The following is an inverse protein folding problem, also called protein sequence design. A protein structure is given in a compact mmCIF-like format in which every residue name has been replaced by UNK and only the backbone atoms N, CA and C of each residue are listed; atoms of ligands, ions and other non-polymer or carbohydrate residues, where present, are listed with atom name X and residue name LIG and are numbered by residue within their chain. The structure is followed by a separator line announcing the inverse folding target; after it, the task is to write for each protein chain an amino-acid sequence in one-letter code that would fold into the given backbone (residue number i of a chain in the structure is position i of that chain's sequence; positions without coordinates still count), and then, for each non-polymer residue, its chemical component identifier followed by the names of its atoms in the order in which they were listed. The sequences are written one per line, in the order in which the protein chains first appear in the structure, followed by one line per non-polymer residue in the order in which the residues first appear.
data_IF_805391303240
#
_entry.id   IF_805391303240
#
_cell.length_a   1.000
_cell.length_b   1.000
_cell.length_c   1.000
_cell.angle_alpha   90.00
_cell.angle_beta   90.00
_cell.angle_gamma   90.00
#
_symmetry.space_group_name_H-M   'P 1'
#
loop_
_entity.id
_entity.type
_entity.pdbx_description
1 polymer ?
#
# COMPACT_ATOMS: atom_id res chain seq x y z
N UNK A 1 -12.90 -18.30 1.00
CA UNK A 1 -11.89 -18.67 2.44
C UNK A 1 -11.51 -17.02 2.88
N UNK A 2 -11.39 -17.49 4.14
CA UNK A 2 -10.92 -15.95 5.01
C UNK A 2 -9.55 -15.99 4.32
N UNK A 3 -9.43 -14.61 4.51
CA UNK A 3 -7.91 -14.18 4.48
C UNK A 3 -7.40 -12.86 5.09
N UNK A 4 -6.27 -12.44 5.30
CA UNK A 4 -5.67 -11.85 5.63
C UNK A 4 -4.87 -10.64 4.94
N UNK A 5 -4.83 -9.30 4.59
CA UNK A 5 -4.41 -8.18 4.06
C UNK A 5 -2.81 -7.98 4.52
N UNK A 6 -2.06 -7.12 3.93
CA UNK A 6 -0.98 -6.76 4.74
C UNK A 6 -1.94 -5.67 5.56
N UNK A 7 -2.73 -5.02 4.82
CA UNK A 7 -3.34 -3.62 5.94
C UNK A 7 -3.90 -4.09 7.24
N UNK A 8 -4.72 -5.36 7.12
CA UNK A 8 -5.70 -6.16 8.31
C UNK A 8 -4.31 -6.65 9.20
N UNK A 9 -3.02 -7.14 8.71
CA UNK A 9 -1.91 -7.26 9.18
C UNK A 9 -1.10 -6.37 10.41
N UNK A 10 -1.54 -4.90 9.71
CA UNK A 10 -0.88 -3.54 10.38
C UNK A 10 -1.57 -3.30 11.33
N UNK A 11 -2.97 -3.44 10.75
CA UNK A 11 -4.18 -3.07 12.26
C UNK A 11 -3.70 -4.28 13.23
N UNK A 12 -3.66 -5.11 13.20
CA UNK A 12 -3.64 -6.12 13.87
C UNK A 12 -2.07 -5.74 14.64
N UNK A 13 -1.17 -5.77 14.41
CA UNK A 13 0.42 -4.87 14.63
C UNK A 13 -0.09 -4.04 15.85
N UNK A 14 -0.76 -2.79 15.10
CA UNK A 14 -1.29 -1.37 15.76
C UNK A 14 -1.65 -2.04 17.10
N UNK A 15 -2.67 -2.75 17.19
CA UNK A 15 -3.30 -3.22 18.47
C UNK A 15 -4.29 -4.06 17.84
N UNK A 16 -4.37 -5.55 18.73
CA UNK A 16 -5.06 -6.35 18.08
C UNK A 16 -6.39 -6.23 18.27
N UNK A 17 -7.10 -5.35 19.59
CA UNK A 17 -7.96 -5.09 19.90
C UNK A 17 -8.97 -4.11 18.74
N UNK A 18 -8.18 -3.61 18.15
CA UNK A 18 -8.34 -2.39 17.21
C UNK A 18 -8.65 -3.28 16.13
N UNK A 19 -7.84 -4.23 15.67
CA UNK A 19 -8.41 -5.43 14.19
C UNK A 19 -9.74 -5.90 14.55
N UNK A 20 -10.14 -6.33 15.31
CA UNK A 20 -10.51 -7.23 16.30
C UNK A 20 -11.97 -6.21 16.13
N UNK A 21 -12.33 -4.96 16.56
CA UNK A 21 -13.32 -4.38 16.36
C UNK A 21 -13.67 -3.63 14.69
N UNK A 22 -12.41 -3.58 13.86
CA UNK A 22 -12.51 -2.94 12.39
C UNK A 22 -12.73 -3.86 11.49
N UNK A 23 -11.78 -4.92 11.70
CA UNK A 23 -12.25 -6.21 10.80
C UNK A 23 -12.57 -7.19 11.07
N UNK A 24 -12.90 -7.80 12.09
CA UNK A 24 -14.26 -8.63 12.39
C UNK A 24 -15.20 -8.58 13.17
N UNK A 25 -15.95 -7.56 14.00
CA UNK A 25 -16.63 -7.11 14.34
C UNK A 25 -17.71 -5.38 13.39
N UNK A 26 -16.81 -5.41 12.58
CA UNK A 26 -16.92 -4.09 11.92
C UNK A 26 -17.48 -2.80 12.15
N UNK A 27 -17.08 -2.43 13.31
CA UNK A 27 -17.37 -1.47 14.58
C UNK A 27 -16.45 -0.10 14.27
N UNK A 28 -16.75 0.58 12.86
CA UNK A 28 -16.54 1.83 12.29
C UNK A 28 -15.00 1.55 11.85
N UNK A 29 -14.18 2.63 11.96
CA UNK A 29 -12.77 2.40 11.39
C UNK A 29 -12.44 3.81 10.51
N UNK A 30 -11.39 4.03 10.08
CA UNK A 30 -11.20 4.90 9.56
C UNK A 30 -11.84 5.06 8.07
N UNK A 31 -13.13 5.72 8.16
CA UNK A 31 -13.75 5.53 7.01
C UNK A 31 -13.07 6.62 5.44
N UNK A 32 -12.10 7.03 5.55
CA UNK A 32 -11.01 7.93 4.57
C UNK A 32 -11.35 9.42 5.01
N UNK A 33 -10.81 9.90 4.22
CA UNK A 33 -10.28 11.59 3.84
C UNK A 33 -10.21 12.12 2.85
N UNK A 34 -10.00 13.69 2.18
CA UNK A 34 -9.25 13.80 1.45
C UNK A 34 -7.99 13.23 1.01
N UNK A 35 -7.02 12.84 1.98
CA UNK A 35 -5.73 12.06 1.53
C UNK A 35 -6.12 11.29 1.06
N UNK A 36 -7.23 10.28 1.47
CA UNK A 36 -7.13 8.91 1.10
C UNK A 36 -8.14 8.72 -0.58
N UNK A 37 -8.80 9.77 -0.79
CA UNK A 37 -9.41 10.10 -1.99
C UNK A 37 -8.88 10.32 -2.78
N UNK A 38 -7.69 11.42 -2.59
CA UNK A 38 -6.47 11.78 -3.73
C UNK A 38 -5.67 10.71 -3.67
N UNK A 39 -5.36 9.55 -2.86
CA UNK A 39 -4.31 8.33 -3.20
C UNK A 39 -5.00 7.81 -4.01
N UNK A 40 -6.21 7.22 -3.91
CA UNK A 40 -7.06 6.38 -4.64
C UNK A 40 -7.27 7.06 -5.92
N UNK A 41 -7.12 8.12 -6.33
CA UNK A 41 -7.49 8.55 -7.62
C UNK A 41 -6.31 8.75 -8.49
N UNK A 42 -4.93 9.13 -7.77
CA UNK A 42 -3.53 9.45 -8.23
C UNK A 42 -3.58 7.74 -8.93
N UNK A 43 -3.50 6.81 -7.66
CA UNK A 43 -3.13 5.42 -8.30
C UNK A 43 -4.09 4.93 -9.54
N UNK A 44 -4.80 4.95 -9.97
CA UNK A 44 -5.80 4.93 -11.19
C UNK A 44 -5.25 5.50 -12.30
N UNK A 45 -4.61 6.77 -12.30
CA UNK A 45 -4.17 7.22 -13.47
C UNK A 45 -2.90 6.41 -13.63
N UNK A 46 -1.87 6.39 -12.47
CA UNK A 46 -0.65 5.71 -12.38
C UNK A 46 -0.60 4.82 -13.13
N UNK A 47 -1.67 3.68 -12.90
CA UNK A 47 -1.89 2.54 -13.57
C UNK A 47 -2.10 2.60 -14.37
N UNK A 48 -3.27 3.18 -15.55
CA UNK A 48 -3.00 3.98 -16.81
C UNK A 48 -1.89 3.78 -17.50
N UNK A 49 -1.47 5.41 -16.69
CA UNK A 49 -0.02 5.57 -17.72
C UNK A 49 1.20 4.43 -17.20
N UNK A 50 1.05 3.41 -16.65
CA UNK A 50 1.52 2.10 -16.62
C UNK A 50 1.20 1.26 -17.73
N UNK A 51 -0.07 1.47 -17.77
CA UNK A 51 -0.10 0.03 -18.89
C UNK A 51 -0.43 0.58 -20.34
N UNK A 52 0.18 2.03 -20.69
CA UNK A 52 0.15 2.93 -21.66
C UNK A 52 -1.10 2.86 -22.39
N UNK A 53 -2.21 3.30 -21.63
CA UNK A 53 -3.86 3.27 -21.79
C UNK A 53 -3.96 4.59 -22.52
N UNK A 54 -4.55 5.52 -23.00
CA UNK A 54 -4.71 6.47 -23.68
C UNK A 54 -5.89 7.08 -22.75
N UNK A 55 -5.52 8.15 -22.03
CA UNK A 55 -6.66 9.31 -21.03
C UNK A 55 -6.11 10.70 -21.02
N UNK A 56 -7.40 11.38 -21.23
CA UNK A 56 -7.17 13.05 -21.02
C UNK A 56 -6.45 12.68 -19.19
N UNK A 57 -5.34 13.02 -18.88
CA UNK A 57 -4.70 12.41 -17.57
C UNK A 57 -5.70 13.19 -16.18
N UNK A 58 -5.62 14.87 -16.73
CA UNK A 58 -6.04 15.79 -15.69
C UNK A 58 -7.77 15.61 -15.47
N UNK A 59 -8.58 15.13 -16.65
CA UNK A 59 -9.97 15.12 -16.52
C UNK A 59 -10.39 13.41 -15.89
N UNK A 60 -9.89 12.65 -16.20
CA UNK A 60 -9.80 10.99 -15.61
C UNK A 60 -9.46 11.62 -14.10
N UNK A 61 -8.25 12.01 -14.13
CA UNK A 61 -7.75 12.20 -12.44
C UNK A 61 -8.59 12.92 -11.74
N UNK A 62 -9.19 14.22 -11.99
CA UNK A 62 -10.33 15.07 -11.31
C UNK A 62 -11.93 14.25 -11.06
N UNK A 63 -12.91 13.29 -12.26
CA UNK A 63 -13.00 12.76 -12.44
C UNK A 63 -13.04 11.70 -10.88
N UNK A 64 -12.09 10.66 -10.60
CA UNK A 64 -12.13 9.79 -9.90
C UNK A 64 -11.25 10.66 -8.66
N UNK A 65 -11.28 11.76 -8.62
CA UNK A 65 -11.02 12.60 -6.66
C UNK A 65 -12.33 12.64 -6.83
N UNK A 66 -12.72 13.43 -7.36
CA UNK A 66 -14.28 14.10 -7.21
C UNK A 66 -15.70 12.44 -6.80
N UNK A 67 -15.50 11.60 -7.97
CA UNK A 67 -15.95 10.29 -7.05
C UNK A 67 -15.24 10.08 -5.63
N UNK A 68 -13.98 9.80 -4.78
CA UNK A 68 -13.87 9.38 -4.14
C UNK A 68 -13.82 10.31 -2.97
N UNK A 69 -14.17 11.47 -3.21
CA UNK A 69 -14.70 12.74 -2.36
C UNK A 69 -15.85 11.94 -1.87
N UNK A 70 -16.80 12.10 -2.75
CA UNK A 70 -18.42 12.01 -2.63
C UNK A 70 -18.56 10.56 -1.28
N UNK A 71 -17.89 9.71 -1.73
CA UNK A 71 -18.02 8.51 -0.76
C UNK A 71 -17.99 8.76 0.55
N UNK A 72 -17.01 9.72 0.79
CA UNK A 72 -16.48 10.18 2.43
C UNK A 72 -17.64 10.79 3.25
N UNK A 73 -17.82 10.21 4.40
CA UNK A 73 -18.79 10.75 5.35
C UNK A 73 -18.41 12.07 5.72
N UNK A 74 -19.11 13.07 5.83
CA UNK A 74 -18.81 14.44 6.10
C UNK A 74 -18.23 15.68 5.53
N UNK A 75 -18.04 16.80 6.05
CA UNK A 75 -17.29 18.12 5.31
C UNK A 75 -16.25 17.98 4.75
N UNK A 76 -15.42 18.00 3.86
CA UNK A 76 -14.07 18.28 2.95
C UNK A 76 -13.68 19.95 3.62
N UNK A 77 -12.52 19.79 3.61
CA UNK A 77 -11.82 21.33 3.54
C UNK A 77 -11.50 21.33 1.95
N UNK A 78 -12.54 22.35 1.66
CA UNK A 78 -12.77 23.15 0.22
C UNK A 78 -11.19 23.49 -0.27
N UNK A 79 -10.20 24.38 0.49
CA UNK A 79 -9.46 24.81 0.43
C UNK A 79 -7.79 23.51 0.52
N UNK A 80 -8.35 22.91 0.90
CA UNK A 80 -7.04 21.23 0.96
C UNK A 80 -7.32 20.80 -0.36
N UNK A 81 -9.07 20.55 -0.48
CA UNK A 81 -9.38 19.79 -2.11
C UNK A 81 -8.74 20.20 -2.93
N UNK A 82 -8.86 21.75 -3.07
CA UNK A 82 -8.45 22.59 -4.31
C UNK A 82 -7.36 22.85 -4.49
N UNK A 83 -6.66 22.49 -3.56
CA UNK A 83 -5.25 22.67 -3.25
C UNK A 83 -4.42 20.91 -3.73
N UNK A 84 -4.96 20.03 -3.39
CA UNK A 84 -4.51 18.61 -4.15
C UNK A 84 -5.25 18.53 -5.40
N UNK A 85 -6.31 18.81 -5.70
CA UNK A 85 -6.40 19.06 -7.41
C UNK A 85 -5.05 19.67 -8.12
N UNK A 86 -4.62 20.34 -7.91
CA UNK A 86 -3.20 21.17 -8.58
C UNK A 86 -2.51 20.47 -8.16
N UNK A 87 -2.51 20.17 -7.11
CA UNK A 87 -1.32 18.87 -6.74
C UNK A 87 -0.92 17.46 -7.02
N UNK A 88 -2.37 16.86 -7.80
CA UNK A 88 -2.33 15.77 -8.78
C UNK A 88 -2.18 15.91 -10.27
N UNK A 89 -2.54 16.91 -10.93
CA UNK A 89 -2.00 18.15 -12.05
C UNK A 89 -0.44 18.48 -12.35
N UNK A 90 0.16 18.07 -11.19
CA UNK A 90 1.89 18.13 -11.11
C UNK A 90 2.33 17.28 -11.18
N UNK A 91 1.78 16.40 -10.73
CA UNK A 91 2.26 15.12 -10.32
C UNK A 91 2.69 14.10 -11.64
N UNK A 92 1.16 13.94 -12.23
CA UNK A 92 0.87 13.46 -13.38
C UNK A 92 2.06 13.25 -14.39
N UNK A 93 1.97 14.38 -15.26
CA UNK A 93 2.99 14.36 -16.66
C UNK A 93 4.43 14.04 -15.63
N UNK A 94 5.02 13.31 -14.55
CA UNK A 94 6.28 13.03 -14.26
C UNK A 94 6.34 11.75 -14.13
N UNK A 95 4.87 11.15 -14.38
CA UNK A 95 5.33 9.35 -13.50
C UNK A 95 6.13 8.81 -14.55
N UNK A 96 5.92 8.95 -16.07
CA UNK A 96 6.56 8.08 -17.39
C UNK A 96 7.87 8.24 -17.04
N UNK A 97 8.56 9.59 -17.35
CA UNK A 97 9.66 10.08 -17.28
C UNK A 97 10.18 9.24 -16.17
N UNK A 98 10.00 9.37 -14.23
CA UNK A 98 10.39 8.92 -13.39
C UNK A 98 10.48 7.44 -13.59
N UNK A 99 9.73 6.81 -14.14
CA UNK A 99 9.45 5.64 -14.61
C UNK A 99 10.93 4.82 -15.51
N UNK A 100 11.00 5.66 -16.58
CA UNK A 100 12.18 5.84 -17.61
C UNK A 100 13.41 6.00 -17.18
N UNK A 101 13.58 7.16 -16.12
CA UNK A 101 14.83 7.45 -15.21
C UNK A 101 15.31 6.33 -14.77
N UNK A 102 14.12 5.77 -13.76
CA UNK A 102 14.65 4.82 -13.15
C UNK A 102 15.14 3.32 -13.21
N UNK A 103 13.97 2.80 -14.07
CA UNK A 103 14.35 1.72 -14.95
C UNK A 103 14.81 1.38 -15.80
N UNK A 104 15.00 2.59 -16.50
CA UNK A 104 15.85 2.66 -17.94
C UNK A 104 14.25 1.83 -18.96
N UNK A 105 15.55 1.14 -19.84
CA UNK A 105 14.31 0.24 -20.53
C UNK A 105 13.83 -0.88 -20.03
N UNK A 106 12.56 -0.89 -20.09
CA UNK A 106 11.28 -2.21 -19.53
C UNK A 106 10.33 -2.61 -20.31
N UNK A 107 9.93 -3.63 -19.56
CA UNK A 107 8.96 -4.01 -20.09
C UNK A 107 7.53 -4.61 -19.03
N UNK A 108 5.88 -3.67 -18.74
CA UNK A 108 5.38 -4.18 -18.10
C UNK A 108 4.74 -5.14 -17.69
N UNK A 109 4.67 -5.98 -16.95
CA UNK A 109 4.34 -7.32 -16.80
C UNK A 109 2.71 -7.38 -16.37
N UNK A 110 2.51 -5.81 -15.68
CA UNK A 110 1.40 -5.60 -15.21
C UNK A 110 0.79 -4.73 -14.05
N UNK A 111 -0.50 -4.23 -14.14
CA UNK A 111 -0.49 -3.59 -12.82
C UNK A 111 -2.26 -4.26 -12.07
N UNK A 112 -1.86 -3.64 -10.82
CA UNK A 112 -3.35 -4.19 -9.97
C UNK A 112 -3.06 -5.63 -9.90
N UNK A 113 -1.63 -6.05 -9.74
CA UNK A 113 -2.13 -7.87 -9.85
C UNK A 113 -2.37 -8.79 -8.29
N UNK A 114 -3.10 -8.95 -8.56
CA UNK A 114 -3.89 -9.46 -7.48
C UNK A 114 -2.75 -10.66 -6.82
N UNK A 115 -2.36 -11.33 -5.49
CA UNK A 115 -2.07 -12.06 -4.77
C UNK A 115 -3.63 -12.79 -3.91
N UNK A 116 -3.57 -13.78 -4.03
CA UNK A 116 -4.66 -14.94 -3.35
C UNK A 116 -3.80 -16.15 -2.99
N UNK A 117 -2.34 -15.78 -1.93
CA UNK A 117 -2.03 -16.91 -2.13
C UNK A 117 -1.94 -17.73 -0.85
N UNK A 118 -1.77 -19.28 -0.74
CA UNK A 118 -1.92 -20.37 0.48
C UNK A 118 -0.70 -19.69 1.58
N UNK A 119 -0.64 -19.24 2.50
CA UNK A 119 0.25 -19.00 3.42
C UNK A 119 0.64 -20.49 4.52
N UNK A 120 2.07 -21.14 4.28
CA UNK A 120 2.31 -22.07 4.50
C UNK A 120 1.89 -23.20 5.84
N UNK A 121 1.63 -23.81 6.08
CA UNK A 121 1.10 -24.20 7.78
C UNK A 121 -0.10 -23.67 8.05
N UNK A 122 -1.27 -23.39 6.77
CA UNK A 122 -1.93 -22.67 7.21
C UNK A 122 -3.65 -22.83 5.97
N UNK A 123 -3.94 -23.31 6.59
CA UNK A 123 -5.07 -24.33 5.83
C UNK A 123 -6.61 -23.31 5.47
N UNK A 124 -6.52 -22.61 6.52
CA UNK A 124 -7.86 -21.59 6.79
C UNK A 124 -7.62 -20.38 6.10
N UNK A 125 -6.66 -19.83 5.82
CA UNK A 125 -6.28 -18.39 5.22
C UNK A 125 -5.52 -18.38 4.22
N UNK A 126 -5.90 -17.34 3.66
CA UNK A 126 -4.99 -17.05 2.44
C UNK A 126 -4.25 -15.71 2.69
N UNK A 127 -3.67 -15.31 1.82
CA UNK A 127 -2.61 -14.18 2.08
C UNK A 127 -3.45 -13.27 0.67
N UNK A 128 -3.90 -12.24 0.65
CA UNK A 128 -4.30 -11.65 -0.33
C UNK A 128 -3.72 -9.74 -0.29
N UNK A 129 -3.50 -9.56 -1.28
CA UNK A 129 -3.37 -7.99 -1.89
C UNK A 129 -3.33 -7.92 -3.40
N UNK A 130 -2.58 -6.43 -3.52
CA UNK A 130 -2.50 -6.17 -4.81
C UNK A 130 -1.33 -5.81 -4.98
N UNK A 131 -0.60 -5.85 -6.34
CA UNK A 131 0.28 -5.52 -6.47
C UNK A 131 0.24 -3.96 -7.77
N UNK A 132 0.69 -2.70 -6.98
CA UNK A 132 0.14 -1.64 -8.09
C UNK A 132 0.60 -1.48 -9.23
N UNK A 133 2.55 -1.96 -9.07
CA UNK A 133 3.37 -2.22 -10.67
C UNK A 133 4.36 -3.31 -10.70
N UNK A 134 4.17 -4.45 -11.88
CA UNK A 134 5.31 -4.69 -12.03
C UNK A 134 6.00 -4.77 -13.30
N UNK A 135 7.26 -4.42 -13.16
CA UNK A 135 8.32 -4.08 -14.75
C UNK A 135 9.25 -5.46 -14.67
N UNK A 136 9.60 -5.89 -15.97
CA UNK A 136 10.91 -6.32 -16.12
C UNK A 136 11.69 -5.32 -17.00
N UNK A 137 13.05 -5.80 -16.72
CA UNK A 137 14.05 -4.82 -17.20
C UNK A 137 15.42 -6.33 -18.13
N UNK A 138 16.12 -5.64 -19.04
CA UNK A 138 16.54 -6.29 -19.61
C UNK A 138 18.20 -7.07 -18.85
N UNK A 139 18.12 -6.43 -17.77
CA UNK A 139 18.90 -7.52 -16.90
C UNK A 139 18.33 -8.97 -16.45
N UNK A 140 17.18 -9.46 -16.80
CA UNK A 140 16.44 -10.85 -16.56
C UNK A 140 16.01 -10.18 -15.01
N UNK A 141 16.03 -8.85 -14.38
CA UNK A 141 15.14 -8.18 -13.28
C UNK A 141 13.63 -8.60 -12.71
N UNK A 142 12.93 -8.81 -12.41
CA UNK A 142 11.38 -8.27 -11.97
C UNK A 142 11.72 -7.42 -10.92
N UNK A 143 10.59 -6.53 -11.20
CA UNK A 143 9.90 -4.76 -10.02
C UNK A 143 9.50 -4.99 -9.85
N UNK A 144 8.78 -5.17 -8.22
CA UNK A 144 7.73 -4.86 -7.93
C UNK A 144 7.58 -3.45 -7.18
N UNK A 145 6.61 -2.71 -7.55
CA UNK A 145 6.71 -1.30 -6.85
C UNK A 145 5.22 -1.48 -6.58
N UNK A 146 5.15 -0.29 -5.76
CA UNK A 146 4.02 0.19 -4.64
C UNK A 146 3.85 2.01 -4.94
N UNK A 147 3.17 2.47 -5.18
CA UNK A 147 2.59 3.45 -5.27
C UNK A 147 2.20 4.16 -3.71
N UNK A 148 2.94 5.41 -3.16
CA UNK A 148 2.73 5.87 -2.28
C UNK A 148 2.60 7.52 -1.79
N UNK A 149 1.69 7.48 -2.22
CA UNK A 149 1.19 9.52 -1.81
C UNK A 149 1.68 10.07 -0.24
N UNK A 150 2.43 11.40 -0.39
CA UNK A 150 2.89 11.64 0.66
C UNK A 150 3.11 13.33 0.21
N UNK A 151 3.48 13.92 1.28
CA UNK A 151 3.98 15.60 0.99
C UNK A 151 4.62 15.95 0.62
N UNK A 152 6.40 15.21 1.25
CA UNK A 152 7.44 15.60 0.45
C UNK A 152 8.30 14.81 0.59
N UNK A 153 8.22 13.30 0.49
CA UNK A 153 9.08 12.25 0.96
C UNK A 153 8.66 11.38 2.52
N UNK A 154 9.27 10.37 2.58
CA UNK A 154 10.02 9.89 3.55
C UNK A 154 10.99 9.91 4.47
N UNK A 155 11.59 9.92 5.67
CA UNK A 155 12.74 9.88 6.41
C UNK A 155 13.38 8.52 6.39
N UNK A 156 14.20 8.44 6.91
CA UNK A 156 15.14 7.28 6.87
C UNK A 156 14.43 5.94 8.34
N UNK A 157 13.85 6.54 9.23
CA UNK A 157 13.14 5.93 10.52
C UNK A 157 11.89 5.04 9.68
N UNK A 158 11.04 5.87 8.87
CA UNK A 158 9.63 5.67 8.16
C UNK A 158 9.76 4.47 6.52
N UNK A 159 11.51 4.77 5.60
CA UNK A 159 11.72 4.08 5.09
C UNK A 159 11.95 2.38 5.45
N UNK A 160 13.13 2.21 6.49
CA UNK A 160 13.61 1.35 7.42
C UNK A 160 12.52 0.61 8.26
N UNK A 161 11.14 1.34 8.71
CA UNK A 161 9.99 0.46 9.42
C UNK A 161 9.85 -0.85 8.97
N UNK A 162 9.40 -2.01 9.88
CA UNK A 162 9.21 -2.92 9.31
C UNK A 162 7.50 -2.91 8.61
N UNK A 163 6.64 -2.21 9.27
CA UNK A 163 5.33 -1.98 9.12
C UNK A 163 4.97 -1.01 7.78
N UNK A 164 6.74 -0.77 7.13
CA UNK A 164 6.24 0.24 6.06
C UNK A 164 6.92 -1.21 4.88
N UNK A 165 7.92 -1.45 5.19
CA UNK A 165 8.61 -2.47 4.29
C UNK A 165 8.31 -4.27 4.09
N UNK A 166 8.02 -4.37 5.35
CA UNK A 166 6.82 -6.00 4.78
C UNK A 166 5.68 -6.04 4.39
N UNK A 167 5.26 -4.72 3.87
CA UNK A 167 3.89 -4.98 2.80
C UNK A 167 4.61 -5.65 1.26
N UNK A 168 5.99 -4.66 0.82
CA UNK A 168 6.48 -5.56 0.05
C UNK A 168 7.56 -6.75 -0.04
N UNK A 169 7.85 -6.78 1.29
CA UNK A 169 8.96 -7.86 1.49
C UNK A 169 7.39 -9.44 1.25
N UNK A 170 6.35 -9.49 1.57
CA UNK A 170 5.03 -10.00 1.72
C UNK A 170 4.86 -10.43 0.40
N UNK A 171 4.30 -9.48 -0.16
CA UNK A 171 4.28 -9.11 -1.86
C UNK A 171 5.42 -10.03 -2.87
N UNK A 172 6.68 -10.20 -2.62
CA UNK A 172 7.77 -10.53 -3.35
C UNK A 172 7.66 -11.76 -3.08
N UNK A 173 7.26 -11.99 -1.75
CA UNK A 173 7.51 -13.81 -1.20
C UNK A 173 6.12 -14.16 -1.92
N UNK A 174 5.23 -13.73 -2.05
CA UNK A 174 3.66 -14.51 -2.65
C UNK A 174 3.97 -14.53 -4.14
N UNK A 175 4.30 -13.34 -5.11
CA UNK A 175 4.58 -13.23 -6.23
C UNK A 175 5.39 -14.03 -6.55
N UNK A 176 6.89 -14.23 -5.94
CA UNK A 176 7.70 -15.32 -6.25
C UNK A 176 7.27 -16.51 -6.53
N UNK A 177 6.56 -17.05 -5.39
CA UNK A 177 5.44 -18.53 -5.28
C UNK A 177 4.76 -18.15 -6.86
N UNK A 178 4.03 -17.49 -6.47
CA UNK A 178 2.76 -17.27 -7.55
C UNK A 178 3.54 -17.53 -8.93
N UNK A 179 4.69 -16.78 -9.74
CA UNK A 179 4.81 -17.06 -11.08
C UNK A 179 6.29 -18.15 -11.08
N UNK A 180 6.88 -18.64 -10.11
CA UNK A 180 7.85 -19.53 -10.07
C UNK A 180 8.89 -18.81 -10.52
N UNK A 181 9.38 -17.90 -9.86
CA UNK A 181 10.42 -17.04 -10.00
C UNK A 181 11.42 -16.82 -9.01
N UNK A 182 12.78 -17.27 -9.12
CA UNK A 182 13.80 -16.96 -7.83
C UNK A 182 13.84 -15.74 -7.34
N UNK A 183 13.67 -15.39 -6.54
CA UNK A 183 13.21 -14.34 -4.87
C UNK A 183 14.72 -13.44 -5.22
N UNK A 184 15.76 -13.83 -5.95
CA UNK A 184 17.01 -12.84 -6.10
C UNK A 184 16.38 -12.54 -7.21
N UNK A 185 15.84 -12.75 -8.20
CA UNK A 185 15.20 -11.66 -9.42
C UNK A 185 14.40 -11.11 -8.97
N UNK A 186 14.04 -10.72 -8.32
CA UNK A 186 12.92 -9.87 -7.50
C UNK A 186 13.55 -8.78 -6.83
N UNK A 187 13.34 -7.32 -7.33
CA UNK A 187 13.58 -6.60 -6.79
C UNK A 187 12.45 -5.49 -6.19
N UNK A 188 12.25 -4.80 -4.91
CA UNK A 188 10.97 -4.54 -4.49
C UNK A 188 11.07 -2.99 -4.34
N UNK A 189 10.41 -2.08 -4.76
CA UNK A 189 10.17 -0.12 -4.46
C UNK A 189 8.98 0.19 -3.96
N UNK A 190 9.50 1.30 -3.21
CA UNK A 190 8.41 1.95 -3.75
C UNK A 190 8.24 3.40 -4.26
N UNK A 191 7.38 3.87 -4.60
CA UNK A 191 7.06 5.25 -5.51
C UNK A 191 6.25 5.77 -4.66
N UNK A 192 7.27 7.42 -4.28
CA UNK A 192 6.90 7.97 -3.69
C UNK A 192 5.99 9.34 -4.27
N UNK A 193 4.97 9.45 -4.76
CA UNK A 193 4.20 10.78 -5.38
C UNK A 193 4.21 11.79 -4.05
N UNK A 194 4.84 12.37 -4.15
CA UNK A 194 5.20 13.47 -3.21
C UNK A 194 4.43 14.96 -4.01
N UNK A 195 3.31 15.30 -2.89
CA UNK A 195 2.26 16.29 -3.77
C UNK A 195 2.62 17.61 -3.29
N UNK A 196 3.71 18.13 -2.53
CA UNK A 196 3.55 19.64 -2.11
C UNK A 196 5.16 20.01 -2.43
N UNK A 197 6.01 18.85 -3.12
CA UNK A 197 7.76 19.33 -3.70
C UNK A 197 7.34 20.06 -5.14
N UNK A 198 8.56 20.99 -4.98
CA UNK A 198 8.57 21.90 -6.02
C UNK A 198 9.23 21.19 -7.52
N UNK A 199 9.72 19.98 -7.62
CA UNK A 199 10.76 19.31 -7.98
C UNK A 199 10.98 17.73 -7.53
N UNK A 200 10.97 17.11 -9.11
CA UNK A 200 11.20 15.74 -8.80
C UNK A 200 9.66 15.02 -7.66
N UNK A 201 8.81 15.29 -8.26
CA UNK A 201 7.64 14.84 -7.68
C UNK A 201 7.24 13.40 -7.03
N UNK A 202 8.36 13.05 -7.88
CA UNK A 202 8.52 10.77 -8.13
C UNK A 202 9.36 10.87 -7.43
N UNK A 203 9.72 9.87 -6.62
CA UNK A 203 11.13 9.38 -6.19
C UNK A 203 10.63 7.91 -5.91
N UNK A 204 11.65 7.00 -6.57
CA UNK A 204 11.77 5.57 -5.98
C UNK A 204 12.68 5.33 -5.31
N UNK A 205 12.73 4.19 -4.35
CA UNK A 205 13.49 3.74 -3.77
C UNK A 205 13.31 2.42 -3.73
N UNK A 206 14.95 1.61 -3.61
CA UNK A 206 14.84 0.22 -3.67
C UNK A 206 14.70 -0.07 -1.82
N UNK A 207 13.47 -1.00 -1.50
CA UNK A 207 12.97 -1.78 -0.39
C UNK A 207 13.78 -3.32 -0.46
N UNK A 208 15.12 -3.53 0.24
CA UNK A 208 16.18 -4.43 0.40
C UNK A 208 15.11 -5.79 1.28
N UNK A 209 15.24 -7.04 0.43
CA UNK A 209 14.12 -7.75 1.39
C UNK A 209 14.85 -9.04 0.94
N UNK A 210 15.70 -9.50 1.87
CA UNK A 210 16.70 -10.94 2.29
C UNK A 210 15.81 -11.89 2.71
N UNK A 211 16.33 -13.25 3.02
CA UNK A 211 15.96 -14.46 3.86
C UNK A 211 15.26 -14.10 5.09
N UNK A 212 16.13 -12.93 6.14
CA UNK A 212 15.86 -12.87 7.01
C UNK A 212 15.05 -12.07 7.43
N UNK A 213 14.81 -11.02 6.44
CA UNK A 213 13.64 -10.05 6.44
C UNK A 213 12.12 -11.11 6.15
N UNK A 214 12.17 -11.65 4.89
CA UNK A 214 10.92 -12.31 4.63
C UNK A 214 10.86 -13.58 6.24
N UNK A 215 11.60 -14.25 6.60
CA UNK A 215 10.73 -14.99 7.54
C UNK A 215 10.72 -14.36 8.70
N UNK A 216 10.99 -12.71 9.23
CA UNK A 216 10.14 -11.99 10.46
C UNK A 216 9.19 -11.61 9.70
N UNK A 217 8.97 -11.41 8.67
CA UNK A 217 7.51 -10.81 7.87
C UNK A 217 6.50 -12.02 8.03
N UNK A 218 6.47 -13.14 7.74
CA UNK A 218 6.62 -14.63 7.78
C UNK A 218 6.06 -14.86 9.32
N UNK A 219 6.75 -14.76 10.05
CA UNK A 219 6.67 -14.78 11.42
C UNK A 219 5.93 -14.13 12.08
N UNK A 220 4.94 -12.77 12.05
CA UNK A 220 4.46 -11.70 12.18
C UNK A 220 3.17 -12.32 11.71
N UNK A 221 3.35 -12.48 10.45
CA UNK A 221 1.80 -13.03 9.59
C UNK A 221 1.14 -14.50 10.32
N UNK A 222 2.48 -15.20 10.40
CA UNK A 222 1.57 -16.64 11.23
C UNK A 222 1.21 -16.33 12.96
N UNK A 223 2.15 -15.32 13.46
CA UNK A 223 1.85 -14.83 14.90
C UNK A 223 -0.19 -14.14 14.84
N UNK A 224 0.21 -12.89 14.04
CA UNK A 224 -1.32 -12.48 14.04
C UNK A 224 -2.72 -13.71 13.49
N UNK A 225 -2.58 -14.49 12.66
CA UNK A 225 -3.45 -15.63 12.23
C UNK A 225 -3.20 -16.35 13.85
N UNK A 226 -2.27 -16.89 14.36
CA UNK A 226 -2.60 -17.45 15.66
C UNK A 226 -3.38 -17.16 16.38
N UNK A 227 -3.47 -15.53 16.98
CA UNK A 227 -4.12 -15.04 17.70
C UNK A 227 -5.48 -14.77 16.90
N UNK A 228 -5.61 -14.20 15.76
CA UNK A 228 -6.98 -14.26 15.51
C UNK A 228 -7.79 -16.03 15.58
N UNK A 229 -7.10 -16.81 15.13
CA UNK A 229 -7.93 -17.78 15.19
C UNK A 229 -8.45 -18.55 16.31
N UNK A 230 -7.57 -17.93 17.63
CA UNK A 230 -7.60 -18.41 19.15
C UNK A 230 -7.99 -17.26 20.19
N UNK A 231 -8.68 -16.31 19.20
CA UNK A 231 -9.87 -15.22 19.33
C UNK A 231 -8.80 -14.39 20.71
N UNK A 232 -7.39 -14.25 20.58
CA UNK A 232 -6.87 -13.47 21.71
C UNK A 232 -6.26 -12.25 21.08
N UNK A 233 -7.24 -11.18 21.58
CA UNK A 233 -7.49 -9.74 20.82
C UNK A 233 -6.55 -9.11 22.48
N UNK A 234 -5.88 -9.21 22.31
CA UNK A 234 -4.69 -8.11 23.48
C UNK A 234 -4.72 -6.30 23.06
N UNK A 235 -5.13 -5.71 24.01
CA UNK A 235 -4.81 -4.42 23.88
C UNK A 235 -3.66 -3.69 24.16
N UNK A 236 -3.12 -3.36 22.97
CA UNK A 236 -1.83 -2.32 22.97
C UNK A 236 -1.99 -0.87 23.27
N UNK A 237 -1.89 -0.76 24.80
CA UNK A 237 -1.68 0.52 25.35
C UNK A 237 -0.74 1.84 24.89
N UNK A 238 0.27 1.44 24.26
CA UNK A 238 1.26 1.99 23.44
C UNK A 238 0.44 2.84 22.29
N UNK A 239 -0.59 2.10 21.71
CA UNK A 239 -1.19 2.56 20.52
C UNK A 239 -2.41 3.68 20.65
N UNK A 240 -2.88 3.58 22.14
CA UNK A 240 -4.06 4.15 22.39
C UNK A 240 -4.29 5.86 22.31
N UNK A 241 -2.77 6.49 22.18
CA UNK A 241 -2.94 7.97 21.85
C UNK A 241 -3.24 8.37 20.16
N UNK A 242 -2.97 7.21 19.98
CA UNK A 242 -3.48 7.23 18.09
C UNK A 242 -4.59 6.34 17.56
N UNK A 243 -5.46 6.11 18.43
CA UNK A 243 -6.82 5.13 18.18
C UNK A 243 -7.91 5.56 18.55
N UNK A 244 -9.22 5.75 17.64
CA UNK A 244 -10.29 6.47 17.72
C UNK A 244 -11.30 5.80 18.40
N UNK A 245 -11.18 4.28 19.22
CA UNK A 245 -11.66 3.80 20.25
C UNK A 245 -11.27 4.04 21.43
N UNK A 246 -10.11 4.67 21.87
CA UNK A 246 -9.20 5.38 23.07
C UNK A 246 -11.00 6.02 24.23
N UNK A 247 -10.83 5.62 24.88
CA UNK A 247 -11.60 6.11 26.05
C UNK A 247 -13.20 6.13 25.34
N UNK A 248 -13.64 5.56 24.33
CA UNK A 248 -14.61 4.66 23.93
C UNK A 248 -15.34 3.51 24.63
N UNK A 249 -16.69 3.60 24.44
CA UNK A 249 -17.94 2.33 24.89
C UNK A 249 -16.91 1.16 24.54
N UNK A 250 -16.59 1.38 23.65
CA UNK A 250 -15.50 0.11 22.45
C UNK A 250 -14.81 -0.48 23.42
N UNK A 251 -13.72 0.63 24.35
CA UNK A 251 -12.41 0.36 24.13
C UNK A 251 -12.15 1.00 25.76
N UNK A 252 -12.58 0.64 26.68
CA UNK A 252 -12.17 1.53 27.66
C UNK A 252 -11.07 0.76 28.73
#
# INVERSE_FOLDING_TARGET
MPHISFSALKDWNFCAWYHKLTRIDKIGGFEGNAYTAFGNAIHEVCEKKLLKEQVEEDDFFLERFEHFLSELSGEQDEKLVSEMREQGKQILPEIEDALEEYFGEYEVLGSEIPLAESIEDEDKFIFRGFIDGVVATSDGKVHIFDWKTCSWGWDAKRRNSPMTTYQLTLYKHYFAKKMDIDPKNIETHFALLKRTSKKDRIEFFRVTSGPRKTENALKLLKKALYNIKNKRYIKNRLSCKFCEFNKTEHCM
#
